data_IF_602143979423
#
_entry.id   IF_602143979423
#
_cell.length_a   1.000
_cell.length_b   1.000
_cell.length_c   1.000
_cell.angle_alpha   90.00
_cell.angle_beta   90.00
_cell.angle_gamma   90.00
#
_symmetry.space_group_name_H-M   'P 1'
#
loop_
_entity.id
_entity.type
_entity.pdbx_description
1 polymer ?
#
# COMPACT_ATOMS: atom_id res chain seq x y z
N UNK A 1 -9.37 6.07 -16.04
CA UNK A 1 -8.52 5.50 -15.30
C UNK A 1 -9.53 5.29 -14.10
N UNK A 2 -10.14 3.84 -13.04
CA UNK A 2 -11.04 3.28 -12.43
C UNK A 2 -9.64 2.54 -10.87
N UNK A 3 -8.89 2.28 -11.51
CA UNK A 3 -7.35 1.32 -10.56
C UNK A 3 -7.63 2.03 -9.11
N UNK A 4 -7.18 3.41 -8.85
CA UNK A 4 -7.63 4.12 -7.89
C UNK A 4 -8.62 3.57 -6.79
N UNK A 5 -9.70 3.83 -7.01
CA UNK A 5 -10.87 3.22 -7.03
C UNK A 5 -10.96 2.45 -6.75
N UNK A 6 -10.76 1.41 -7.21
CA UNK A 6 -11.45 -0.11 -7.17
C UNK A 6 -10.25 -0.93 -5.53
N UNK A 7 -8.96 -0.01 -5.72
CA UNK A 7 -8.13 -0.58 -4.57
C UNK A 7 -8.51 0.17 -3.79
N UNK A 8 -9.01 1.74 -3.07
CA UNK A 8 -9.53 2.04 -2.15
C UNK A 8 -10.72 1.52 -1.84
N UNK A 9 -11.73 0.99 -2.05
CA UNK A 9 -12.97 0.58 -2.49
C UNK A 9 -12.78 -1.29 -1.56
N UNK A 10 -11.45 -1.73 -1.72
CA UNK A 10 -10.82 -2.61 -1.14
C UNK A 10 -9.95 -2.96 0.04
N UNK A 11 -9.63 -1.52 0.29
CA UNK A 11 -8.96 -1.19 1.68
C UNK A 11 -9.99 -1.63 3.02
N UNK A 12 -9.77 -2.29 4.05
CA UNK A 12 -10.32 -1.92 5.20
C UNK A 12 -10.36 -0.43 5.85
N UNK A 13 -11.27 0.12 6.14
CA UNK A 13 -11.82 1.01 6.74
C UNK A 13 -10.40 1.97 7.64
N UNK A 14 -9.92 0.99 8.62
CA UNK A 14 -8.61 1.90 8.68
C UNK A 14 -7.63 2.30 8.36
N UNK A 15 -7.14 1.24 6.99
CA UNK A 15 -6.42 1.26 6.27
C UNK A 15 -6.51 2.62 5.45
N UNK A 16 -7.88 2.84 4.79
CA UNK A 16 -8.22 3.35 4.12
C UNK A 16 -8.40 5.51 4.72
N UNK A 17 -8.43 5.12 5.98
CA UNK A 17 -8.29 6.67 6.32
C UNK A 17 -7.23 6.86 6.79
N UNK A 18 -6.23 6.00 6.61
CA UNK A 18 -4.70 6.71 6.74
C UNK A 18 -4.26 7.12 5.46
N UNK A 19 -4.90 6.56 4.31
CA UNK A 19 -4.44 6.92 2.96
C UNK A 19 -4.65 8.74 3.22
N UNK A 20 -3.92 9.51 2.61
CA UNK A 20 -3.78 11.05 1.94
C UNK A 20 -3.98 11.10 0.61
N UNK A 21 -3.29 10.65 -0.04
CA UNK A 21 -3.64 10.33 -1.82
C UNK A 21 -3.23 8.96 -1.98
N UNK A 22 -3.75 9.09 -3.36
CA UNK A 22 -3.45 7.74 -4.13
C UNK A 22 -3.81 8.01 -5.62
N UNK A 23 -3.02 7.61 -6.43
CA UNK A 23 -2.91 7.71 -7.81
C UNK A 23 -2.62 6.39 -8.44
N UNK A 24 -3.02 6.72 -10.10
CA UNK A 24 -1.92 5.18 -10.88
C UNK A 24 -1.92 5.96 -11.91
N UNK A 25 -0.71 5.63 -12.47
CA UNK A 25 -0.44 5.82 -14.29
C UNK A 25 -1.04 4.52 -15.42
N UNK A 26 -1.18 3.59 -14.62
CA UNK A 26 -1.96 2.23 -15.18
C UNK A 26 -2.90 1.66 -14.30
N UNK A 27 -3.27 0.13 -14.63
CA UNK A 27 -4.22 -0.58 -13.92
C UNK A 27 -3.26 -1.22 -12.37
N UNK A 28 -2.09 -1.47 -12.95
CA UNK A 28 -0.87 -2.16 -12.25
C UNK A 28 0.31 -1.07 -11.88
N UNK A 29 -0.18 0.14 -11.52
CA UNK A 29 0.77 1.14 -10.90
C UNK A 29 0.26 2.22 -9.58
N UNK A 30 -0.65 1.15 -8.98
CA UNK A 30 -1.42 1.98 -8.14
C UNK A 30 -0.06 2.36 -6.69
N UNK A 31 -0.33 3.72 -6.65
CA UNK A 31 0.64 3.88 -5.31
C UNK A 31 -0.53 4.72 -4.52
N UNK A 32 -0.30 4.51 -2.87
CA UNK A 32 -0.51 5.70 -2.09
C UNK A 32 0.86 6.53 -1.46
N UNK A 33 0.35 7.79 -0.83
CA UNK A 33 0.73 8.34 0.04
C UNK A 33 -0.32 8.39 1.34
N UNK A 34 0.35 7.88 2.90
CA UNK A 34 -0.34 7.66 4.30
C UNK A 34 0.08 9.23 4.94
N UNK A 35 -0.91 9.35 5.53
CA UNK A 35 -1.17 10.86 6.16
C UNK A 35 0.26 11.20 7.23
N UNK A 36 0.89 9.92 7.28
CA UNK A 36 2.63 9.99 8.33
C UNK A 36 3.32 10.45 7.40
N UNK A 37 2.93 10.16 5.76
CA UNK A 37 4.14 10.45 4.79
C UNK A 37 4.76 9.52 4.20
N UNK A 38 4.32 8.29 5.07
CA UNK A 38 4.93 6.50 3.75
C UNK A 38 4.26 6.58 3.38
N UNK A 39 5.33 5.95 1.48
CA UNK A 39 4.86 6.06 0.34
C UNK A 39 4.24 4.40 0.32
N UNK A 40 3.17 3.90 -0.35
CA UNK A 40 2.88 2.53 -0.50
C UNK A 40 2.82 2.21 -2.04
N UNK A 41 3.74 1.31 -2.44
CA UNK A 41 3.79 0.80 -3.76
C UNK A 41 2.67 -0.56 -3.99
N UNK A 42 1.42 -0.22 -4.33
CA UNK A 42 0.47 -1.44 -4.41
C UNK A 42 0.62 -2.24 -5.27
N UNK A 43 0.55 -1.67 -6.60
CA UNK A 43 0.86 -2.36 -8.15
C UNK A 43 -1.05 -2.17 -8.11
N UNK A 44 -1.43 -3.58 -8.63
CA UNK A 44 -2.84 -4.25 -9.09
C UNK A 44 -3.89 -4.02 -8.17
N UNK A 45 -4.82 -4.58 -7.87
CA UNK A 45 -5.97 -4.53 -7.38
C UNK A 45 -6.15 -6.04 -6.75
N UNK A 46 -4.78 -6.92 -7.54
CA UNK A 46 -5.10 -8.33 -7.26
C UNK A 46 -4.37 -8.98 -5.85
N UNK A 47 -4.92 -9.84 -5.13
CA UNK A 47 -4.76 -10.39 -3.66
C UNK A 47 -4.56 -9.00 -2.90
N UNK A 48 -5.82 -7.98 -2.76
CA UNK A 48 -5.65 -7.05 -2.63
C UNK A 48 -5.81 -7.57 -0.46
N UNK A 49 -6.46 -8.39 -0.15
CA UNK A 49 -6.31 -8.90 1.13
C UNK A 49 -5.33 -9.16 1.59
N UNK A 50 -4.32 -10.21 0.99
CA UNK A 50 -2.68 -10.69 1.03
C UNK A 50 -2.21 -9.07 1.30
N UNK A 51 -1.86 -8.30 0.68
CA UNK A 51 -1.61 -7.07 0.27
C UNK A 51 -1.61 -6.37 1.94
N UNK A 52 -2.77 -5.91 2.37
CA UNK A 52 -3.22 -5.40 3.58
C UNK A 52 -2.62 -6.17 4.51
N UNK A 53 -2.80 -7.40 4.93
CA UNK A 53 -1.80 -8.10 5.97
C UNK A 53 -0.49 -7.83 5.89
N UNK A 54 0.07 -7.81 4.74
CA UNK A 54 1.43 -7.43 5.02
C UNK A 54 1.90 -5.63 4.94
N UNK A 55 1.20 -5.31 4.67
CA UNK A 55 1.71 -3.90 4.61
C UNK A 55 1.67 -3.32 6.25
N UNK A 56 0.44 -4.08 6.63
CA UNK A 56 0.39 -3.89 8.69
C UNK A 56 1.28 -4.35 9.16
N UNK A 57 1.60 -5.87 8.78
CA UNK A 57 2.37 -6.15 9.44
C UNK A 57 4.06 -5.67 9.17
N UNK A 58 4.55 -5.46 7.85
CA UNK A 58 5.41 -4.43 7.72
C UNK A 58 5.87 -3.67 8.80
N UNK A 59 4.43 -2.57 8.54
CA UNK A 59 4.43 -1.27 9.42
C UNK A 59 4.49 -1.10 11.25
N UNK A 60 4.45 -2.71 11.58
CA UNK A 60 4.68 -2.82 13.09
C UNK A 60 5.55 -3.68 13.01
N UNK A 61 6.68 -4.34 11.80
CA UNK A 61 8.06 -5.11 12.75
C UNK A 61 8.99 -3.89 12.69
N UNK A 62 9.73 -4.42 13.64
CA UNK A 62 10.85 -3.75 13.79
C UNK A 62 12.12 -3.70 13.19
N UNK A 63 12.27 -4.54 11.65
CA UNK A 63 13.06 -4.28 10.94
C UNK A 63 12.45 -3.48 9.81
N UNK A 64 11.74 -2.90 9.80
CA UNK A 64 10.91 -2.30 9.10
C UNK A 64 10.71 -0.45 9.72
N UNK A 65 11.21 -0.25 11.25
CA UNK A 65 11.46 0.92 11.50
C UNK A 65 11.90 1.91 10.88
N UNK A 66 11.46 2.98 10.99
CA UNK A 66 11.71 4.00 9.63
C UNK A 66 11.90 3.81 8.48
N UNK A 67 11.18 2.93 8.05
CA UNK A 67 10.64 2.74 6.23
C UNK A 67 10.01 4.12 5.78
N UNK A 68 10.45 4.83 4.88
CA UNK A 68 9.57 5.75 3.78
C UNK A 68 8.91 4.70 2.67
N UNK A 69 9.12 3.88 2.62
CA UNK A 69 8.47 3.50 1.47
C UNK A 69 8.25 2.22 1.66
N UNK A 70 6.83 1.79 1.02
CA UNK A 70 6.61 -0.02 1.43
C UNK A 70 6.46 -0.83 0.05
N UNK A 71 6.57 -1.29 -0.34
CA UNK A 71 6.55 -1.80 -1.93
C UNK A 71 5.79 -3.43 -1.42
N UNK A 72 4.22 -3.54 -1.57
CA UNK A 72 3.41 -4.41 -1.60
C UNK A 72 2.99 -4.99 -2.75
N UNK A 73 3.22 -4.36 -4.03
CA UNK A 73 2.82 -4.91 -4.95
C UNK A 73 3.02 -6.59 -5.34
N UNK A 74 4.53 -6.86 -5.02
CA UNK A 74 4.70 -8.62 -5.26
C UNK A 74 4.27 -8.74 -3.56
N UNK A 75 3.52 -9.16 -2.74
CA UNK A 75 2.97 -9.51 -1.42
C UNK A 75 3.78 -10.57 -0.63
N UNK A 76 4.20 -11.46 -1.48
CA UNK A 76 5.22 -12.59 -1.32
C UNK A 76 6.42 -12.37 -0.98
N UNK A 77 7.02 -11.16 -1.69
CA UNK A 77 8.57 -10.36 -1.54
C UNK A 77 8.26 -9.45 -1.76
N UNK A 78 7.60 -8.70 -0.61
CA UNK A 78 7.69 -7.21 0.12
C UNK A 78 8.90 -7.02 0.16
N UNK A 79 9.16 -5.14 -0.64
CA UNK A 79 10.59 -4.73 0.03
C UNK A 79 10.37 -3.01 0.63
N UNK A 80 11.19 -2.91 1.66
CA UNK A 80 10.64 -1.84 3.07
C UNK A 80 12.25 -0.64 2.34
N UNK A 81 11.88 0.68 2.17
CA UNK A 81 13.26 1.50 2.34
C UNK A 81 12.86 2.62 3.08
N UNK A 82 14.07 2.82 3.57
CA UNK A 82 14.39 4.31 4.69
C UNK A 82 14.91 5.83 3.84
#
# INVERSE_FOLDING_TARGET
>A
MTAVLTVLQLLPPELAAEVATASADSQDTVVFVLRDGATVQWGSADQSALKVTVLQTLRTAEASRGASVFDVSAPTLPITKS
#
